data_IF_592645513726
#
_entry.id   IF_592645513726
#
_cell.length_a   1.000
_cell.length_b   1.000
_cell.length_c   1.000
_cell.angle_alpha   90.00
_cell.angle_beta   90.00
_cell.angle_gamma   90.00
#
_symmetry.space_group_name_H-M   'P 1'
#
loop_
_entity.id
_entity.type
_entity.pdbx_description
1 polymer ?
#
# COMPACT_ATOMS: atom_id res chain seq x y z
N UNK A 1 -21.48 -16.39 7.34
CA UNK A 1 -20.74 -14.95 6.96
C UNK A 1 -19.71 -14.95 6.95
N UNK A 2 -18.29 -14.06 6.52
CA UNK A 2 -16.94 -14.43 6.76
C UNK A 2 -16.34 -14.84 8.14
N UNK A 3 -16.31 -13.89 8.98
CA UNK A 3 -16.04 -14.34 10.53
C UNK A 3 -16.48 -15.66 11.35
N UNK A 4 -17.70 -16.00 10.81
CA UNK A 4 -18.22 -17.50 11.11
C UNK A 4 -17.79 -19.03 10.18
N UNK A 5 -17.00 -18.43 9.65
CA UNK A 5 -16.32 -19.28 8.30
C UNK A 5 -14.84 -20.24 8.49
N UNK A 6 -15.00 -21.25 8.21
CA UNK A 6 -13.90 -22.19 8.04
C UNK A 6 -12.64 -21.73 7.22
N UNK A 7 -12.63 -20.54 6.76
CA UNK A 7 -11.84 -19.56 5.88
C UNK A 7 -10.91 -18.57 6.74
N UNK A 8 -11.94 -18.08 7.78
CA UNK A 8 -11.50 -17.49 8.92
C UNK A 8 -10.88 -17.73 10.27
N UNK A 9 -11.50 -19.06 9.88
CA UNK A 9 -10.76 -19.80 11.06
C UNK A 9 -9.66 -20.55 10.99
N UNK A 10 -9.05 -20.87 10.08
CA UNK A 10 -8.02 -22.06 9.59
C UNK A 10 -7.03 -21.46 8.26
N UNK A 11 -7.97 -20.08 7.43
CA UNK A 11 -6.91 -20.13 6.41
C UNK A 11 -6.65 -18.52 6.25
N UNK A 12 -7.20 -17.60 7.42
CA UNK A 12 -6.52 -16.53 7.53
C UNK A 12 -5.35 -16.40 8.64
N UNK A 13 -3.91 -16.17 8.00
CA UNK A 13 -2.82 -16.38 8.93
C UNK A 13 -2.64 -14.36 9.67
N UNK A 14 -1.98 -14.60 10.53
CA UNK A 14 -1.48 -12.97 11.10
C UNK A 14 -0.77 -12.50 10.50
N UNK A 15 0.03 -13.09 9.49
CA UNK A 15 1.29 -12.37 9.28
C UNK A 15 2.36 -13.16 8.35
N UNK A 16 3.35 -11.94 7.14
CA UNK A 16 3.76 -12.80 6.00
C UNK A 16 5.02 -14.02 7.24
N UNK A 17 4.96 -13.71 8.30
CA UNK A 17 6.09 -14.81 8.60
C UNK A 17 5.60 -16.10 9.39
N UNK A 18 4.02 -16.17 9.55
CA UNK A 18 3.16 -17.29 9.81
C UNK A 18 3.41 -18.10 8.32
N UNK A 19 3.19 -17.57 7.14
CA UNK A 19 3.05 -17.75 6.01
C UNK A 19 4.53 -18.24 5.63
N UNK A 20 5.42 -17.42 5.93
CA UNK A 20 6.82 -17.86 5.61
C UNK A 20 7.33 -19.07 6.05
N UNK A 21 6.81 -19.51 7.29
CA UNK A 21 7.10 -21.01 8.29
C UNK A 21 6.49 -22.22 8.02
N UNK A 22 5.33 -22.10 7.79
CA UNK A 22 4.47 -22.88 6.99
C UNK A 22 5.22 -23.44 5.52
N UNK A 23 5.26 -22.78 4.84
CA UNK A 23 6.28 -22.92 3.52
C UNK A 23 7.46 -23.89 4.09
N UNK A 24 8.59 -23.08 4.47
CA UNK A 24 9.77 -23.79 5.28
C UNK A 24 9.80 -25.19 5.70
N UNK A 25 8.09 -25.10 6.70
CA UNK A 25 8.22 -26.28 7.48
C UNK A 25 7.69 -27.80 6.44
N UNK A 26 7.02 -27.34 5.41
CA UNK A 26 6.61 -27.99 4.37
C UNK A 26 7.84 -28.56 3.25
N UNK A 27 8.76 -27.60 3.14
CA UNK A 27 10.18 -27.77 2.25
C UNK A 27 11.05 -28.72 3.18
N UNK A 28 11.01 -28.60 4.50
CA UNK A 28 11.56 -29.14 5.52
C UNK A 28 11.53 -30.43 5.69
N UNK A 29 9.88 -30.75 6.13
CA UNK A 29 9.79 -32.15 6.14
C UNK A 29 9.65 -33.19 5.09
N UNK A 30 9.65 -32.63 3.60
CA UNK A 30 9.77 -33.14 2.58
C UNK A 30 11.61 -33.52 2.87
N UNK A 31 12.37 -32.60 2.46
CA UNK A 31 13.84 -33.18 2.30
C UNK A 31 14.05 -33.96 3.84
N UNK A 32 13.88 -34.24 4.78
CA UNK A 32 13.99 -34.90 6.29
C UNK A 32 13.52 -36.36 5.84
N UNK A 33 12.45 -36.62 4.85
CA UNK A 33 11.96 -37.67 4.87
C UNK A 33 12.78 -38.38 3.66
N UNK A 34 12.89 -37.67 2.37
CA UNK A 34 13.58 -38.31 1.54
C UNK A 34 15.06 -38.28 1.37
N UNK A 35 15.81 -37.22 1.96
CA UNK A 35 17.05 -36.73 2.22
C UNK A 35 17.97 -37.71 3.33
N UNK A 36 17.20 -38.28 4.42
CA UNK A 36 17.35 -38.71 5.52
C UNK A 36 18.85 -39.25 5.77
N UNK A 37 19.27 -39.98 4.40
CA UNK A 37 20.27 -40.66 4.19
C UNK A 37 21.60 -39.66 3.41
N UNK A 38 21.36 -38.59 3.19
CA UNK A 38 22.09 -37.47 2.24
C UNK A 38 22.89 -36.55 3.11
N UNK A 39 24.47 -36.17 2.70
CA UNK A 39 25.05 -35.07 3.41
C UNK A 39 24.48 -33.75 2.69
N UNK A 40 24.80 -32.25 3.94
CA UNK A 40 24.05 -31.54 3.04
C UNK A 40 24.31 -30.98 1.60
N UNK A 41 25.52 -31.25 1.03
CA UNK A 41 25.70 -30.99 0.31
C UNK A 41 25.22 -31.96 -1.02
N UNK A 42 25.19 -32.70 -0.80
CA UNK A 42 23.43 -33.70 -1.75
C UNK A 42 22.30 -33.56 -1.65
N UNK A 43 22.30 -32.78 -0.62
CA UNK A 43 20.76 -32.42 -0.57
C UNK A 43 20.23 -30.65 -1.06
N UNK A 44 21.48 -29.95 -0.63
CA UNK A 44 21.32 -28.76 -1.51
C UNK A 44 21.54 -28.60 -3.27
N UNK A 45 22.52 -30.15 -3.93
CA UNK A 45 22.42 -29.98 -5.16
C UNK A 45 21.05 -31.09 -5.74
N UNK A 46 20.66 -31.65 -4.91
CA UNK A 46 19.59 -32.36 -5.27
C UNK A 46 17.64 -32.15 -4.79
N UNK A 47 17.66 -31.30 -3.80
CA UNK A 47 16.03 -30.59 -3.47
C UNK A 47 16.53 -29.14 -3.74
N UNK A 48 14.97 -28.85 -3.58
CA UNK A 48 14.71 -27.29 -4.31
C UNK A 48 15.00 -26.63 -2.63
N UNK A 49 15.23 -25.45 -2.70
CA UNK A 49 15.38 -24.16 -1.44
C UNK A 49 13.88 -24.04 -1.35
N UNK A 50 13.50 -23.43 -0.48
CA UNK A 50 12.11 -22.83 0.16
C UNK A 50 11.98 -21.72 -1.30
N UNK A 51 12.82 -21.16 -1.73
CA UNK A 51 12.73 -19.74 -2.27
C UNK A 51 12.65 -20.36 -3.65
N UNK A 52 12.84 -21.63 -4.30
CA UNK A 52 12.83 -22.11 -5.57
C UNK A 52 11.86 -22.38 -5.68
N UNK A 53 11.17 -22.94 -4.56
CA UNK A 53 9.37 -23.53 -4.33
C UNK A 53 8.57 -22.57 -4.80
N UNK A 54 9.20 -21.35 -3.60
CA UNK A 54 8.02 -20.08 -3.63
C UNK A 54 7.84 -19.60 -5.23
N UNK A 55 9.33 -19.44 -5.59
CA UNK A 55 9.12 -19.06 -7.36
C UNK A 55 8.45 -19.96 -8.28
N UNK A 56 8.39 -20.99 -7.66
CA UNK A 56 7.86 -22.21 -9.13
C UNK A 56 6.16 -21.66 -8.87
N UNK A 57 6.10 -21.82 -7.66
CA UNK A 57 4.21 -21.66 -7.12
C UNK A 57 3.85 -20.50 -7.73
N UNK A 58 5.00 -19.84 -7.85
CA UNK A 58 4.09 -18.30 -7.91
C UNK A 58 4.26 -18.09 -9.44
N UNK A 59 5.41 -19.12 -10.63
CA UNK A 59 4.72 -19.07 -12.33
C UNK A 59 3.40 -20.05 -12.42
N UNK A 60 3.35 -20.73 -11.51
CA UNK A 60 1.97 -21.27 -11.57
C UNK A 60 0.95 -20.46 -11.40
N UNK A 61 0.95 -19.68 -10.47
CA UNK A 61 -0.14 -19.02 -10.30
C UNK A 61 -0.52 -18.30 -11.15
N UNK A 62 0.43 -17.53 -12.19
CA UNK A 62 0.74 -17.01 -13.33
C UNK A 62 -0.24 -17.83 -14.78
N UNK A 63 0.22 -18.88 -14.48
CA UNK A 63 -0.32 -20.24 -15.26
C UNK A 63 -1.84 -20.71 -15.37
N UNK A 64 -2.19 -20.78 -13.96
CA UNK A 64 -3.62 -21.16 -13.32
C UNK A 64 -4.42 -19.56 -13.79
N UNK A 65 -4.11 -18.90 -13.33
CA UNK A 65 -5.10 -16.99 -14.12
C UNK A 65 -5.12 -16.89 -15.66
N UNK A 66 -3.61 -17.30 -16.13
CA UNK A 66 -3.83 -17.68 -18.06
C UNK A 66 -4.82 -18.57 -18.24
N UNK A 67 -4.82 -19.47 -17.45
CA UNK A 67 -5.48 -20.92 -18.13
C UNK A 67 -7.13 -20.73 -17.80
N UNK A 68 -7.09 -20.06 -16.45
CA UNK A 68 -8.89 -19.69 -16.40
C UNK A 68 -8.95 -18.13 -17.29
N UNK A 69 -8.42 -17.84 -17.83
CA UNK A 69 -8.67 -16.32 -19.07
C UNK A 69 -9.08 -16.79 -19.85
N UNK A 70 -7.98 -17.68 -20.64
CA UNK A 70 -7.98 -18.48 -21.68
C UNK A 70 -9.56 -19.91 -21.76
N UNK A 71 -9.66 -20.33 -20.93
CA UNK A 71 -10.43 -21.12 -20.54
C UNK A 71 -11.59 -21.00 -21.83
N UNK A 72 -12.15 -21.68 -22.98
CA UNK A 72 -13.61 -21.74 -23.68
C UNK A 72 -14.18 -22.65 -23.25
N UNK A 73 -15.85 -23.09 -23.41
CA UNK A 73 -16.37 -23.94 -23.38
C UNK A 73 -16.56 -24.57 -24.66
N UNK A 74 -16.27 -25.68 -24.70
CA UNK A 74 -16.85 -26.46 -26.30
C UNK A 74 -17.98 -26.74 -26.75
N UNK A 75 -18.84 -26.07 -25.88
CA UNK A 75 -20.65 -26.74 -26.12
C UNK A 75 -20.99 -25.26 -26.82
N UNK A 76 -20.19 -24.05 -26.28
CA UNK A 76 -20.35 -22.55 -26.92
C UNK A 76 -19.15 -21.62 -26.40
N UNK A 77 -17.79 -21.51 -27.25
CA UNK A 77 -17.40 -20.88 -27.40
C UNK A 77 -17.42 -19.49 -27.18
N UNK A 78 -18.73 -18.83 -26.52
CA UNK A 78 -18.67 -17.53 -25.80
C UNK A 78 -18.84 -17.53 -24.41
N UNK A 79 -18.51 -18.82 -23.68
CA UNK A 79 -18.73 -19.25 -22.42
C UNK A 79 -17.40 -18.78 -22.01
N UNK A 80 -17.03 -18.25 -20.84
CA UNK A 80 -15.68 -18.16 -20.10
C UNK A 80 -16.14 -18.44 -18.95
N UNK A 81 -15.03 -18.55 -18.07
CA UNK A 81 -14.55 -18.58 -17.00
C UNK A 81 -15.00 -17.83 -16.31
N UNK A 82 -15.60 -18.08 -15.09
CA UNK A 82 -16.23 -16.73 -13.87
C UNK A 82 -14.88 -16.41 -13.26
N UNK A 83 -14.43 -14.85 -12.76
CA UNK A 83 -13.45 -14.71 -12.62
C UNK A 83 -14.02 -15.22 -10.47
N UNK A 84 -14.74 -15.28 -10.31
CA UNK A 84 -15.22 -16.38 -9.18
C UNK A 84 -14.65 -17.63 -9.09
N UNK A 85 -14.70 -18.67 -9.89
CA UNK A 85 -14.00 -20.10 -10.06
C UNK A 85 -12.36 -19.99 -10.05
N UNK A 86 -12.12 -18.19 -10.85
CA UNK A 86 -10.19 -18.37 -11.04
C UNK A 86 -10.10 -17.89 -9.35
N UNK A 87 -10.58 -16.82 -8.79
CA UNK A 87 -10.22 -16.47 -7.46
C UNK A 87 -9.79 -18.12 -6.78
N UNK A 88 -11.47 -18.51 -6.28
CA UNK A 88 -11.27 -19.91 -5.57
C UNK A 88 -10.12 -20.57 -5.89
N UNK A 89 -10.26 -20.90 -7.45
CA UNK A 89 -9.00 -21.97 -7.77
C UNK A 89 -7.59 -21.21 -7.03
N UNK A 90 -7.32 -20.17 -7.38
CA UNK A 90 -6.39 -19.63 -6.82
C UNK A 90 -5.98 -19.56 -5.01
N UNK A 91 -7.30 -19.54 -4.77
CA UNK A 91 -7.23 -19.95 -3.10
C UNK A 91 -7.04 -21.26 -2.80
N UNK A 92 -7.51 -22.57 -3.30
CA UNK A 92 -7.02 -23.77 -3.47
C UNK A 92 -5.81 -23.73 -3.51
N UNK A 93 -4.80 -23.66 -4.51
CA UNK A 93 -3.37 -23.67 -5.14
C UNK A 93 -2.53 -22.89 -3.96
N UNK A 94 -2.83 -21.72 -2.97
CA UNK A 94 -2.22 -20.97 -2.04
C UNK A 94 -2.57 -21.90 -1.06
N UNK A 95 -3.21 -22.63 -0.46
CA UNK A 95 -4.01 -23.24 0.59
C UNK A 95 -2.94 -24.96 0.43
N UNK A 96 -2.99 -25.52 -0.73
CA UNK A 96 -2.18 -26.55 -0.76
C UNK A 96 -0.65 -26.29 -0.85
N UNK A 97 0.13 -25.23 -1.29
CA UNK A 97 1.04 -25.59 -1.31
C UNK A 97 1.86 -24.54 0.36
N UNK A 98 0.71 -24.28 0.48
CA UNK A 98 0.80 -23.56 2.21
C UNK A 98 2.02 -25.20 3.31
N UNK A 99 1.24 -26.22 2.89
CA UNK A 99 1.39 -27.44 3.69
C UNK A 99 2.07 -28.77 2.82
N UNK A 100 2.71 -28.71 1.33
CA UNK A 100 3.06 -29.63 0.74
C UNK A 100 3.86 -29.04 -0.17
N UNK A 101 5.05 -29.61 -0.93
CA UNK A 101 6.16 -29.16 -0.98
C UNK A 101 5.73 -29.39 -2.86
N UNK A 102 6.44 -28.62 -3.59
CA UNK A 102 6.19 -29.11 -4.90
C UNK A 102 7.01 -30.31 -5.75
N UNK A 103 7.90 -30.85 -5.27
CA UNK A 103 8.94 -31.88 -5.17
C UNK A 103 8.15 -33.07 -4.94
N UNK A 104 6.84 -33.32 -4.09
CA UNK A 104 5.86 -34.17 -4.01
C UNK A 104 5.05 -34.25 -4.91
N UNK A 105 4.57 -32.67 -5.39
CA UNK A 105 3.66 -32.76 -5.80
C UNK A 105 3.84 -31.41 -6.97
N UNK A 106 3.26 -32.10 -8.60
CA UNK A 106 4.01 -31.02 -9.68
C UNK A 106 3.01 -30.14 -9.65
N UNK A 107 3.24 -28.45 -9.67
CA UNK A 107 2.09 -27.40 -9.80
C UNK A 107 1.39 -27.67 -10.73
N UNK A 108 2.12 -28.05 -12.32
CA UNK A 108 1.12 -28.26 -12.93
C UNK A 108 -0.27 -29.07 -12.96
N UNK A 109 -0.07 -30.10 -12.44
CA UNK A 109 -0.66 -31.20 -12.28
C UNK A 109 -1.88 -30.34 -10.84
N UNK A 110 -1.83 -30.10 -9.93
CA UNK A 110 -2.34 -29.28 -9.18
C UNK A 110 -3.18 -27.97 -9.55
N UNK A 111 -2.73 -27.75 -10.33
CA UNK A 111 -3.25 -26.33 -11.13
C UNK A 111 -4.40 -26.59 -11.52
N UNK A 112 -4.54 -27.31 -12.54
CA UNK A 112 -5.76 -28.04 -13.20
C UNK A 112 -6.62 -28.57 -12.48
N UNK A 113 -6.35 -29.36 -11.55
CA UNK A 113 -7.41 -30.12 -10.64
C UNK A 113 -8.35 -28.82 -9.48
N UNK A 114 -7.14 -27.87 -8.88
CA UNK A 114 -7.54 -26.40 -8.16
C UNK A 114 -8.79 -26.30 -9.00
N UNK A 115 -8.17 -25.77 -10.58
CA UNK A 115 -9.52 -24.98 -11.56
C UNK A 115 -10.79 -25.68 -11.61
N UNK A 116 -10.51 -27.32 -11.91
CA UNK A 116 -11.63 -28.15 -11.83
C UNK A 116 -12.29 -27.96 -10.55
N UNK A 117 -12.03 -28.59 -9.15
CA UNK A 117 -13.41 -28.54 -8.19
C UNK A 117 -13.60 -27.51 -7.75
N UNK A 118 -12.45 -26.09 -8.09
CA UNK A 118 -13.42 -24.77 -8.39
C UNK A 118 -14.77 -24.59 -9.39
N UNK A 119 -14.55 -25.27 -10.39
CA UNK A 119 -15.60 -25.37 -11.36
C UNK A 119 -16.61 -25.94 -10.50
N UNK A 120 -16.92 -26.75 -9.58
CA UNK A 120 -17.99 -27.86 -8.94
C UNK A 120 -18.62 -27.06 -7.46
N UNK A 121 -17.41 -26.24 -7.09
CA UNK A 121 -17.90 -25.40 -5.95
C UNK A 121 -18.92 -23.88 -6.39
N UNK A 122 -18.20 -23.57 -7.30
CA UNK A 122 -18.47 -22.02 -7.77
C UNK A 122 -20.03 -22.50 -8.53
N UNK A 123 -19.98 -24.08 -8.97
CA UNK A 123 -21.75 -23.85 -9.73
C UNK A 123 -21.22 -23.85 -10.95
N UNK A 124 -19.85 -23.68 -11.47
CA UNK A 124 -19.66 -23.74 -13.05
C UNK A 124 -19.59 -25.11 -14.19
N UNK A 125 -20.73 -25.35 -14.20
CA UNK A 125 -21.15 -26.56 -14.46
C UNK A 125 -20.47 -27.22 -16.28
N UNK A 126 -19.33 -27.79 -15.85
CA UNK A 126 -18.56 -28.06 -17.27
C UNK A 126 -18.05 -29.70 -17.32
N UNK A 127 -18.27 -30.33 -17.72
CA UNK A 127 -18.04 -31.62 -17.58
C UNK A 127 -16.14 -31.84 -17.76
N UNK A 128 -15.59 -33.36 -16.95
CA UNK A 128 -14.18 -33.48 -17.34
C UNK A 128 -14.28 -33.33 -19.08
N UNK A 129 -14.63 -34.12 -19.47
CA UNK A 129 -14.35 -34.06 -20.86
C UNK A 129 -14.00 -32.41 -21.68
N UNK A 130 -14.66 -32.24 -21.66
CA UNK A 130 -15.29 -30.67 -21.63
C UNK A 130 -14.26 -29.83 -21.41
N UNK A 131 -13.74 -30.16 -19.61
CA UNK A 131 -12.88 -29.68 -19.31
C UNK A 131 -11.44 -29.58 -19.89
N UNK A 132 -11.24 -30.22 -20.05
CA UNK A 132 -9.82 -31.18 -20.71
C UNK A 132 -9.70 -30.33 -22.05
N UNK A 133 -10.32 -30.22 -23.00
CA UNK A 133 -10.54 -29.59 -24.44
C UNK A 133 -9.44 -28.50 -23.89
N UNK A 134 -9.38 -27.32 -22.99
CA UNK A 134 -8.58 -26.52 -23.00
C UNK A 134 -7.03 -26.89 -22.51
N UNK A 135 -7.09 -28.05 -21.95
CA UNK A 135 -5.60 -28.16 -21.65
C UNK A 135 -5.06 -29.00 -22.93
N UNK A 136 -3.47 -28.67 -22.79
CA UNK A 136 -2.36 -28.55 -23.69
C UNK A 136 -1.87 -30.30 -23.36
N UNK A 137 -1.53 -30.77 -24.71
CA UNK A 137 -0.96 -32.48 -24.13
C UNK A 137 -1.97 -33.99 -24.50
N UNK A 138 -1.86 -34.60 -23.93
CA UNK A 138 -3.03 -35.89 -23.62
C UNK A 138 -4.15 -35.41 -22.43
N UNK A 139 -5.30 -35.31 -23.63
CA UNK A 139 -6.27 -35.31 -22.55
C UNK A 139 -6.62 -36.19 -21.84
N UNK A 140 -6.46 -37.55 -22.19
CA UNK A 140 -7.22 -38.80 -21.33
C UNK A 140 -6.32 -38.85 -20.12
N UNK A 141 -5.31 -38.88 -20.32
CA UNK A 141 -4.22 -38.65 -19.05
C UNK A 141 -4.41 -37.35 -18.47
N UNK A 142 -4.58 -36.16 -18.49
CA UNK A 142 -4.97 -35.06 -18.35
C UNK A 142 -6.23 -35.38 -17.15
N UNK A 143 -7.29 -36.01 -17.81
CA UNK A 143 -8.95 -36.33 -17.03
C UNK A 143 -8.46 -37.42 -16.18
N UNK A 144 -7.83 -38.50 -16.09
CA UNK A 144 -7.39 -39.37 -14.90
C UNK A 144 -6.44 -38.63 -13.82
N UNK A 145 -5.67 -37.53 -14.17
CA UNK A 145 -4.82 -37.49 -13.17
C UNK A 145 -5.71 -36.15 -12.64
N UNK A 146 -6.61 -35.68 -13.00
CA UNK A 146 -7.41 -34.41 -12.00
C UNK A 146 -8.11 -35.10 -11.60
N UNK A 147 -9.03 -36.48 -11.71
CA UNK A 147 -10.11 -37.58 -10.89
C UNK A 147 -8.90 -37.83 -9.98
N UNK A 148 -7.90 -38.26 -10.42
CA UNK A 148 -7.42 -38.99 -9.10
C UNK A 148 -6.71 -38.10 -7.92
N UNK A 149 -6.35 -37.06 -8.52
CA UNK A 149 -5.52 -35.57 -7.88
C UNK A 149 -7.24 -35.23 -6.59
N UNK A 150 -8.43 -35.52 -7.14
CA UNK A 150 -9.28 -34.44 -6.52
C UNK A 150 -9.59 -34.88 -5.01
N UNK A 151 -9.38 -36.27 -4.93
CA UNK A 151 -9.42 -36.24 -3.28
C UNK A 151 -8.67 -35.83 -2.69
N UNK A 152 -7.37 -36.33 -2.81
CA UNK A 152 -6.23 -35.96 -1.92
C UNK A 152 -6.01 -34.27 -2.54
N UNK A 153 -6.43 -33.71 -3.41
CA UNK A 153 -6.01 -32.46 -3.09
C UNK A 153 -7.84 -31.51 -2.64
N UNK A 154 -8.75 -31.88 -1.72
CA UNK A 154 -9.80 -32.02 -1.12
C UNK A 154 -9.47 -32.08 0.46
N UNK A 155 -8.97 -33.39 0.80
CA UNK A 155 -8.35 -33.54 2.10
C UNK A 155 -7.04 -32.68 2.31
N UNK A 156 -6.17 -32.51 1.36
CA UNK A 156 -5.09 -31.23 1.74
C UNK A 156 -5.93 -29.64 2.21
N UNK A 157 -7.21 -29.32 1.60
CA UNK A 157 -7.68 -28.61 1.95
C UNK A 157 -8.68 -28.46 2.86
N UNK A 158 -8.53 -30.13 3.82
CA UNK A 158 -9.23 -30.33 4.87
C UNK A 158 -10.50 -29.75 4.50
N UNK A 159 -11.03 -30.20 3.33
CA UNK A 159 -12.43 -29.99 3.34
C UNK A 159 -13.44 -28.90 3.14
N UNK A 160 -12.47 -27.50 3.84
CA UNK A 160 -12.67 -26.32 3.66
C UNK A 160 -12.88 -25.83 2.34
N UNK A 161 -14.11 -26.01 1.62
CA UNK A 161 -14.03 -25.95 0.75
C UNK A 161 -14.39 -24.68 -0.38
N UNK A 162 -15.81 -23.76 0.77
CA UNK A 162 -15.79 -22.68 0.57
C UNK A 162 -14.93 -21.59 0.84
N UNK A 163 -15.30 -21.06 -0.20
CA UNK A 163 -14.04 -19.41 -0.41
C UNK A 163 -14.71 -18.18 -0.46
N UNK A 164 -14.81 -17.04 0.72
CA UNK A 164 -15.23 -15.78 0.74
C UNK A 164 -14.46 -15.40 -0.27
N UNK A 165 -14.75 -14.55 -1.28
CA UNK A 165 -14.36 -13.45 -2.44
C UNK A 165 -14.51 -11.67 -1.96
N UNK A 166 -14.13 -10.96 -2.70
CA UNK A 166 -13.84 -9.80 -2.50
C UNK A 166 -14.72 -9.15 -3.31
N UNK A 167 -15.51 -9.76 -3.70
CA UNK A 167 -16.22 -9.26 -5.17
C UNK A 167 -17.84 -8.71 -4.32
N UNK A 168 -18.09 -9.52 -3.07
CA UNK A 168 -18.94 -9.26 -2.92
C UNK A 168 -19.53 -7.91 -1.89
N UNK A 169 -18.39 -7.88 -0.84
CA UNK A 169 -17.62 -6.73 -0.23
C UNK A 169 -17.69 -5.61 -0.98
N UNK A 170 -17.24 -5.95 -2.15
CA UNK A 170 -16.74 -4.49 -3.03
C UNK A 170 -18.28 -3.75 -3.94
N UNK A 171 -19.05 -4.45 -3.92
CA UNK A 171 -20.49 -4.58 -4.20
C UNK A 171 -21.68 -3.67 -3.10
N UNK A 172 -20.98 -4.49 -1.73
CA UNK A 172 -21.66 -3.67 -0.95
C UNK A 172 -20.93 -2.19 -0.92
N UNK A 173 -19.66 -2.44 -1.39
CA UNK A 173 -18.81 -0.53 -1.32
C UNK A 173 -19.33 -0.06 -2.12
N UNK A 174 -19.47 -0.43 -3.59
CA UNK A 174 -20.29 -0.05 -4.81
C UNK A 174 -21.46 1.20 -4.44
N UNK A 175 -22.70 0.06 -3.76
CA UNK A 175 -23.81 0.47 -3.24
C UNK A 175 -23.75 1.49 -2.64
N UNK A 176 -22.86 1.55 -1.25
CA UNK A 176 -22.92 2.23 -0.55
C UNK A 176 -22.19 4.11 -0.75
N UNK A 177 -21.68 3.92 -1.85
CA UNK A 177 -21.17 5.09 -2.70
C UNK A 177 -21.91 5.32 -3.36
N UNK A 178 -22.88 4.75 -4.23
CA UNK A 178 -24.02 5.32 -4.86
C UNK A 178 -24.94 5.80 -3.73
N UNK A 179 -25.35 5.58 -2.38
CA UNK A 179 -26.25 5.46 -1.86
C UNK A 179 -25.94 7.04 -0.83
N UNK A 180 -24.42 6.92 -0.29
CA UNK A 180 -24.06 7.69 0.58
C UNK A 180 -23.44 8.73 0.16
N UNK A 181 -22.75 8.77 -1.16
CA UNK A 181 -22.04 9.48 -1.90
C UNK A 181 -22.31 10.31 -3.15
N UNK A 182 -23.60 11.52 -3.15
CA UNK A 182 -23.95 11.61 -4.87
C UNK A 182 -22.89 12.36 -5.66
N UNK A 183 -22.02 13.09 -4.59
CA UNK A 183 -20.65 13.41 -5.30
C UNK A 183 -20.26 13.40 -6.33
N UNK A 184 -19.92 11.96 -6.08
CA UNK A 184 -19.06 11.21 -6.98
C UNK A 184 -20.35 10.82 -8.58
N UNK A 185 -20.16 11.54 -9.34
CA UNK A 185 -20.67 11.44 -10.59
C UNK A 185 -20.29 9.66 -11.11
N UNK A 186 -20.89 8.79 -10.90
CA UNK A 186 -21.30 7.43 -12.02
C UNK A 186 -20.13 6.28 -11.07
N UNK A 187 -19.86 5.99 -9.96
CA UNK A 187 -19.05 5.40 -9.52
C UNK A 187 -18.69 4.00 -10.12
N UNK A 188 -19.58 3.41 -11.16
CA UNK A 188 -19.12 2.27 -11.84
C UNK A 188 -18.09 2.39 -12.77
N UNK A 189 -17.79 3.52 -13.00
CA UNK A 189 -15.91 3.78 -13.66
C UNK A 189 -15.00 3.08 -12.71
N UNK A 190 -15.34 3.28 -11.45
CA UNK A 190 -14.13 2.34 -10.56
C UNK A 190 -14.05 0.97 -10.49
N UNK A 191 -15.14 0.19 -11.36
CA UNK A 191 -15.33 -1.18 -11.30
C UNK A 191 -14.53 -2.06 -12.21
N UNK A 192 -13.74 -1.65 -13.86
CA UNK A 192 -12.64 -1.88 -14.08
C UNK A 192 -11.42 -2.18 -13.22
N UNK A 193 -11.12 -1.08 -12.22
CA UNK A 193 -9.79 -0.64 -12.13
C UNK A 193 -9.98 -1.69 -10.53
N UNK A 194 -11.20 -1.42 -9.59
CA UNK A 194 -11.24 -2.63 -8.56
C UNK A 194 -10.72 -4.05 -9.33
N UNK A 195 -11.78 -4.31 -10.20
CA UNK A 195 -11.61 -5.79 -10.88
C UNK A 195 -10.23 -6.03 -11.37
N UNK A 196 -9.18 -5.12 -12.19
CA UNK A 196 -7.36 -4.95 -11.82
C UNK A 196 -7.22 -5.36 -11.00
N UNK A 197 -7.03 -4.36 -9.72
CA UNK A 197 -6.50 -4.83 -8.33
C UNK A 197 -7.04 -5.76 -7.63
N UNK A 198 -8.20 -6.16 -7.66
CA UNK A 198 -8.18 -7.48 -7.17
C UNK A 198 -7.57 -8.73 -8.17
N UNK A 199 -8.13 -8.57 -9.60
CA UNK A 199 -6.91 -10.03 -10.13
C UNK A 199 -5.20 -10.00 -9.50
N UNK A 200 -4.46 -8.39 -9.31
CA UNK A 200 -3.27 -8.48 -9.16
C UNK A 200 -3.33 -8.68 -7.78
N UNK A 201 -4.18 -8.36 -6.49
CA UNK A 201 -4.32 -8.93 -5.43
C UNK A 201 -4.21 -10.37 -5.26
N UNK A 202 -4.83 -10.88 -5.72
CA UNK A 202 -5.14 -12.84 -6.41
C UNK A 202 -3.79 -13.60 -6.34
N UNK A 203 -2.73 -12.53 -7.06
CA UNK A 203 -1.64 -12.71 -7.27
C UNK A 203 -0.46 -13.01 -6.04
N UNK A 204 -0.79 -12.44 -4.86
CA UNK A 204 -0.36 -12.39 -3.76
C UNK A 204 -0.57 -12.95 -2.84
N UNK A 205 0.31 -13.08 -1.20
CA UNK A 205 -0.12 -13.53 -0.42
C UNK A 205 -1.44 -13.02 1.00
N UNK A 206 -1.67 -11.40 0.14
CA UNK A 206 -3.33 -10.82 0.45
C UNK A 206 -4.44 -11.80 0.87
N UNK A 207 -4.89 -12.51 0.05
CA UNK A 207 -5.82 -13.28 0.11
C UNK A 207 -5.82 -14.26 1.27
N UNK A 208 -4.90 -14.53 1.88
CA UNK A 208 -5.10 -15.55 3.02
C UNK A 208 -4.46 -14.94 3.93
N UNK A 209 -3.46 -13.12 4.47
CA UNK A 209 -3.70 -12.48 4.84
C UNK A 209 -5.05 -11.47 5.88
N UNK A 210 -5.57 -11.06 4.77
CA UNK A 210 -6.27 -10.10 4.88
C UNK A 210 -8.07 -10.73 4.83
N UNK A 211 -8.66 -10.20 5.35
CA UNK A 211 -10.35 -11.04 5.47
C UNK A 211 -10.90 -9.89 4.02
N UNK A 212 -11.74 -10.81 3.12
CA UNK A 212 -12.24 -9.91 1.96
C UNK A 212 -12.14 -8.83 1.83
N UNK A 213 -13.10 -8.03 2.99
CA UNK A 213 -13.34 -6.81 3.03
C UNK A 213 -12.22 -5.59 3.26
N UNK A 214 -11.30 -6.56 3.66
CA UNK A 214 -10.01 -5.83 4.26
C UNK A 214 -8.82 -5.30 2.90
N UNK A 215 -9.38 -6.40 1.86
CA UNK A 215 -8.22 -6.48 0.78
C UNK A 215 -8.56 -5.00 0.33
N UNK A 216 -9.78 -4.49 0.25
CA UNK A 216 -10.44 -2.88 0.32
C UNK A 216 -9.84 -2.02 0.95
N UNK A 217 -8.52 -1.43 1.07
CA UNK A 217 -7.87 -0.17 1.59
C UNK A 217 -8.98 0.58 1.81
N UNK A 218 -8.73 0.86 2.90
CA UNK A 218 -9.90 2.09 3.99
C UNK A 218 -8.99 3.26 3.22
N UNK A 219 -10.06 3.79 2.26
CA UNK A 219 -9.94 5.44 1.96
C UNK A 219 -10.93 6.39 2.16
N UNK A 220 -9.79 7.32 3.23
CA UNK A 220 -10.80 8.75 4.17
C UNK A 220 -10.83 9.45 2.63
N UNK A 221 -12.23 9.41 2.04
CA UNK A 221 -12.24 10.67 0.95
C UNK A 221 -12.57 11.84 1.86
N UNK A 222 -13.01 11.62 2.93
CA UNK A 222 -12.95 13.25 3.74
C UNK A 222 -11.91 13.65 4.98
N UNK A 223 -10.96 13.34 4.39
CA UNK A 223 -9.37 12.74 5.32
C UNK A 223 -9.02 14.18 5.71
N UNK A 224 -9.59 15.18 5.48
CA UNK A 224 -9.23 16.73 5.90
C UNK A 224 -10.38 17.02 6.76
N UNK A 225 -11.60 16.87 6.84
CA UNK A 225 -12.83 17.25 7.48
C UNK A 225 -12.70 16.17 8.91
N UNK A 226 -12.18 14.78 8.33
CA UNK A 226 -12.16 13.72 9.18
C UNK A 226 -10.54 14.10 10.12
N UNK A 227 -9.65 14.95 10.21
CA UNK A 227 -8.56 14.66 10.62
C UNK A 227 -8.33 14.90 12.16
N UNK A 228 -9.06 15.38 12.69
CA UNK A 228 -8.84 15.48 14.38
C UNK A 228 -9.44 14.65 14.82
N UNK A 229 -10.77 13.85 14.44
CA UNK A 229 -11.31 12.87 14.92
C UNK A 229 -10.27 11.33 14.62
N UNK A 230 -9.50 11.26 13.80
CA UNK A 230 -8.60 10.62 13.45
C UNK A 230 -7.19 10.41 13.65
N UNK A 231 -6.95 11.69 14.14
CA UNK A 231 -5.27 12.09 14.40
C UNK A 231 -5.73 11.21 16.21
N UNK A 232 -6.64 12.10 16.98
CA UNK A 232 -6.97 11.95 18.49
C UNK A 232 -7.41 10.27 18.33
N UNK A 233 -8.08 9.92 17.48
CA UNK A 233 -8.59 8.00 17.73
C UNK A 233 -6.88 7.63 17.47
N UNK A 234 -6.10 7.85 17.40
CA UNK A 234 -4.99 7.11 16.74
C UNK A 234 -4.29 7.26 17.70
N UNK A 235 -4.18 8.30 18.34
CA UNK A 235 -3.46 8.84 19.92
C UNK A 235 -4.51 8.22 20.88
N UNK A 236 -5.92 7.62 21.31
CA UNK A 236 -6.38 6.92 22.25
C UNK A 236 -6.21 5.86 22.05
N UNK A 237 -6.68 5.16 21.19
CA UNK A 237 -7.46 3.94 20.48
C UNK A 237 -6.38 2.77 20.45
N UNK A 238 -4.33 3.26 20.47
CA UNK A 238 -3.72 2.52 20.29
C UNK A 238 -3.72 1.53 19.38
N UNK A 239 -4.38 1.80 18.53
CA UNK A 239 -4.44 0.76 17.09
C UNK A 239 -3.47 0.59 16.14
N UNK A 240 -2.40 1.53 16.07
CA UNK A 240 -1.57 1.69 15.52
C UNK A 240 -0.45 1.73 15.94
N UNK A 241 0.66 0.89 16.44
CA UNK A 241 1.82 1.28 17.48
C UNK A 241 2.71 1.95 16.79
N UNK A 242 3.17 1.75 15.68
CA UNK A 242 3.83 2.70 14.67
C UNK A 242 3.81 4.15 14.88
N UNK A 243 2.44 4.27 14.59
CA UNK A 243 2.48 6.20 14.72
C UNK A 243 1.89 6.49 16.00
N UNK A 244 1.22 5.92 16.72
CA UNK A 244 0.77 6.66 18.24
C UNK A 244 1.68 7.47 18.64
N UNK A 245 2.60 7.00 18.69
CA UNK A 245 4.21 7.75 19.68
C UNK A 245 4.50 8.98 19.11
N UNK A 246 5.03 8.70 17.59
CA UNK A 246 5.44 10.17 16.58
C UNK A 246 4.39 10.91 16.72
N UNK A 247 2.73 10.45 16.57
CA UNK A 247 1.80 11.42 16.22
C UNK A 247 1.12 12.42 17.76
N UNK A 248 1.86 11.29 18.95
CA UNK A 248 1.55 12.25 20.03
C UNK A 248 2.64 13.43 20.31
N UNK A 249 3.92 12.97 20.06
CA UNK A 249 4.98 13.81 20.33
C UNK A 249 4.62 15.33 19.41
N UNK A 250 4.22 14.91 17.81
CA UNK A 250 4.19 15.91 17.40
C UNK A 250 2.73 16.82 17.28
N UNK A 251 1.70 16.68 17.83
CA UNK A 251 0.34 17.04 18.43
C UNK A 251 1.37 17.44 19.84
N UNK A 252 1.68 17.02 20.64
CA UNK A 252 2.18 18.14 21.59
C UNK A 252 2.89 19.08 21.40
N UNK A 253 3.70 19.26 20.55
CA UNK A 253 4.47 20.18 19.89
C UNK A 253 3.84 21.14 19.24
N UNK A 254 2.98 21.33 18.58
CA UNK A 254 1.98 21.74 17.74
C UNK A 254 0.34 22.32 19.03
N UNK A 255 0.18 21.87 20.10
CA UNK A 255 -0.53 21.91 21.13
C UNK A 255 0.32 22.83 22.28
N UNK A 256 1.71 23.34 22.25
CA UNK A 256 2.15 24.11 23.05
C UNK A 256 2.68 25.22 21.85
N UNK A 257 2.57 25.37 20.20
CA UNK A 257 3.34 26.41 19.61
C UNK A 257 1.41 27.19 19.80
N UNK A 258 0.61 25.99 19.70
CA UNK A 258 -1.04 27.02 19.90
C UNK A 258 -1.20 28.04 20.98
N UNK A 259 -0.88 27.41 22.63
CA UNK A 259 -0.59 28.44 23.49
C UNK A 259 0.62 29.22 23.85
N UNK A 260 1.59 28.94 22.83
CA UNK A 260 2.35 30.31 23.00
C UNK A 260 2.41 31.35 22.10
N UNK A 261 1.40 31.23 21.04
CA UNK A 261 1.47 31.90 19.93
C UNK A 261 -0.31 32.10 19.63
N UNK A 262 -0.75 33.04 18.67
CA UNK A 262 -2.08 33.15 18.48
C UNK A 262 -1.88 32.46 17.23
N UNK A 263 -3.33 32.07 16.31
CA UNK A 263 -2.86 31.38 15.08
C UNK A 263 -2.84 32.56 13.89
N UNK A 264 -2.82 33.83 14.08
CA UNK A 264 -2.41 35.13 12.86
C UNK A 264 -0.72 35.32 13.23
N UNK A 265 -0.29 34.63 14.03
CA UNK A 265 1.32 34.66 14.68
C UNK A 265 2.01 33.41 14.19
N UNK A 266 1.26 32.47 13.57
CA UNK A 266 1.77 31.17 13.08
C UNK A 266 1.41 31.05 11.88
N UNK A 267 2.57 30.64 11.21
CA UNK A 267 2.68 30.08 9.44
C UNK A 267 3.05 28.75 9.48
N UNK A 268 2.73 28.34 8.35
CA UNK A 268 3.72 26.93 7.86
C UNK A 268 4.59 27.26 6.39
N UNK A 269 5.77 26.69 6.73
CA UNK A 269 6.60 26.56 5.50
C UNK A 269 6.29 25.66 4.43
N UNK A 270 5.48 25.95 3.59
CA UNK A 270 4.73 24.78 2.49
C UNK A 270 5.09 24.57 1.21
N UNK A 271 5.80 23.40 0.89
CA UNK A 271 6.66 23.31 -0.17
C UNK A 271 6.15 22.26 -1.27
N UNK A 272 5.06 21.59 -0.68
CA UNK A 272 4.35 20.20 -1.63
C UNK A 272 5.03 19.22 -1.11
N UNK A 273 6.39 19.53 -0.72
CA UNK A 273 6.79 17.85 -0.10
C UNK A 273 6.14 17.37 0.54
N UNK A 274 6.07 15.95 1.02
CA UNK A 274 5.77 14.76 1.79
C UNK A 274 5.98 15.27 3.24
N UNK A 275 6.63 16.16 3.43
CA UNK A 275 7.16 16.31 5.08
C UNK A 275 6.31 17.45 5.40
N UNK A 276 6.73 18.81 4.81
CA UNK A 276 5.37 19.53 5.29
C UNK A 276 4.06 19.18 4.90
N UNK A 277 3.80 18.35 4.10
CA UNK A 277 2.06 18.02 4.26
C UNK A 277 1.15 17.41 5.14
N UNK A 278 2.50 16.25 6.18
CA UNK A 278 2.52 15.80 6.91
C UNK A 278 2.10 17.01 8.07
N UNK A 279 3.15 18.31 8.52
CA UNK A 279 2.88 18.85 8.93
C UNK A 279 1.52 19.62 9.08
N UNK A 280 1.18 19.77 7.78
CA UNK A 280 -0.07 20.49 7.57
C UNK A 280 -1.51 19.73 7.96
N UNK A 281 -1.26 18.78 7.32
CA UNK A 281 -2.82 17.36 8.26
C UNK A 281 -2.32 17.19 9.30
N UNK A 282 -1.52 17.73 10.28
CA UNK A 282 -1.40 17.45 11.53
C UNK A 282 -2.10 18.77 12.33
N UNK A 283 -1.48 20.14 11.55
CA UNK A 283 -1.90 21.58 12.54
C UNK A 283 -3.53 21.51 12.06
N UNK A 284 -3.90 21.31 11.05
CA UNK A 284 -5.13 21.24 10.33
C UNK A 284 -6.38 20.00 11.58
N UNK A 285 -5.79 18.89 11.46
CA UNK A 285 -6.57 18.01 13.18
C UNK A 285 -6.66 18.71 14.19
N UNK A 286 -5.45 19.31 14.65
CA UNK A 286 -5.46 19.93 16.36
C UNK A 286 -6.43 21.40 15.96
N UNK A 287 -6.06 22.09 15.14
CA UNK A 287 -7.24 23.35 14.96
C UNK A 287 -8.16 23.21 15.12
N UNK A 288 -8.77 21.63 14.11
CA UNK A 288 -10.25 21.28 14.20
C UNK A 288 -10.69 20.97 15.45
N UNK A 289 -9.82 20.02 16.19
CA UNK A 289 -9.95 19.24 17.79
C UNK A 289 -10.16 20.57 18.56
N UNK A 290 -9.20 21.74 18.41
CA UNK A 290 -9.39 22.81 19.58
C UNK A 290 -10.12 23.77 19.12
N UNK A 291 -10.59 24.26 17.92
CA UNK A 291 -11.48 25.00 17.16
C UNK A 291 -12.34 24.90 16.15
N UNK A 292 -13.61 23.99 17.03
CA UNK A 292 -14.79 23.11 16.25
C UNK A 292 -15.51 24.05 15.27
N UNK A 293 -16.43 24.68 16.30
CA UNK A 293 -17.50 25.67 15.74
C UNK A 293 -16.73 26.36 14.76
N UNK A 294 -15.57 26.95 15.11
CA UNK A 294 -14.68 28.31 14.10
C UNK A 294 -13.61 28.46 13.13
N UNK A 295 -13.11 27.14 13.08
CA UNK A 295 -11.71 26.77 12.79
C UNK A 295 -10.72 27.77 11.98
N UNK A 296 -9.54 28.42 12.47
CA UNK A 296 -9.36 29.60 11.79
C UNK A 296 -8.42 28.77 10.23
N UNK A 297 -8.08 29.93 9.52
CA UNK A 297 -7.58 29.49 8.21
C UNK A 297 -5.89 29.35 8.93
N UNK A 298 -5.35 28.64 7.66
CA UNK A 298 -3.74 28.32 8.01
C UNK A 298 -3.15 29.13 7.18
N UNK A 299 -2.44 30.23 7.77
CA UNK A 299 -1.34 30.81 6.71
C UNK A 299 -0.39 30.23 6.82
N UNK A 300 0.16 30.48 5.02
CA UNK A 300 1.01 29.19 5.00
C UNK A 300 2.16 30.21 4.20
N UNK A 301 3.45 30.10 3.96
CA UNK A 301 4.75 30.34 3.03
C UNK A 301 5.46 29.36 2.34
N UNK A 302 5.19 29.36 0.91
CA UNK A 302 5.83 28.98 -0.33
C UNK A 302 6.98 29.56 -1.02
N UNK A 303 8.32 29.30 -0.14
CA UNK A 303 9.48 30.08 -0.90
C UNK A 303 10.07 28.88 -2.06
N UNK A 304 9.52 29.49 -3.41
CA UNK A 304 9.80 28.63 -4.48
C UNK A 304 11.58 29.13 -5.50
N UNK A 305 11.71 27.92 -5.92
CA UNK A 305 12.93 28.25 -6.85
C UNK A 305 12.39 28.68 -8.24
N UNK A 306 13.23 28.92 -9.29
CA UNK A 306 12.88 29.40 -10.53
C UNK A 306 12.30 28.05 -11.33
N UNK A 307 12.51 26.95 -10.97
CA UNK A 307 12.19 25.92 -12.20
C UNK A 307 11.51 24.35 -11.34
N UNK A 308 10.65 24.75 -10.29
CA UNK A 308 9.28 23.99 -9.58
C UNK A 308 9.22 22.85 -10.79
N UNK A 309 8.90 21.76 -9.97
CA UNK A 309 7.91 21.23 -10.73
C UNK A 309 6.38 21.25 -11.06
N UNK A 310 6.11 20.81 -12.21
CA UNK A 310 4.67 21.73 -12.90
C UNK A 310 3.75 20.84 -11.74
N UNK A 311 3.67 19.61 -11.32
CA UNK A 311 2.87 18.74 -10.48
C UNK A 311 3.08 19.12 -9.07
N UNK A 312 4.31 19.69 -8.48
CA UNK A 312 4.47 20.25 -7.22
C UNK A 312 4.01 21.67 -7.19
N UNK A 313 3.56 22.78 -8.39
CA UNK A 313 2.58 23.54 -8.66
C UNK A 313 1.12 23.79 -8.10
N UNK A 314 0.45 22.52 -9.24
CA UNK A 314 -0.63 21.95 -9.05
C UNK A 314 -0.79 21.36 -7.96
N UNK A 315 -0.20 20.83 -7.45
CA UNK A 315 -0.28 20.00 -5.98
C UNK A 315 -0.60 21.04 -4.99
N UNK A 316 0.03 22.11 -4.55
CA UNK A 316 0.22 23.70 -3.86
C UNK A 316 -0.95 23.96 -4.05
N UNK A 317 -1.72 24.60 -5.33
CA UNK A 317 -2.84 25.14 -5.84
C UNK A 317 -3.84 23.97 -5.52
N UNK A 318 -3.76 22.91 -5.47
CA UNK A 318 -5.23 21.80 -4.71
C UNK A 318 -4.86 21.87 -3.17
N UNK A 319 -4.17 21.83 -2.67
CA UNK A 319 -3.98 22.00 -1.10
C UNK A 319 -4.34 23.55 -0.55
N UNK A 320 -3.90 24.57 -1.27
CA UNK A 320 -4.50 25.98 -1.07
C UNK A 320 -6.39 25.64 -0.85
N UNK A 321 -6.82 25.19 -2.19
CA UNK A 321 -8.90 25.32 -2.08
C UNK A 321 -8.62 23.94 -0.74
N UNK A 322 -8.12 23.54 -0.41
CA UNK A 322 -8.76 21.37 -0.09
C UNK A 322 -8.51 22.21 1.63
N UNK A 323 -7.23 22.36 2.39
CA UNK A 323 -7.40 22.90 3.45
C UNK A 323 -7.55 24.67 4.00
N UNK A 324 -8.14 25.72 2.50
CA UNK A 324 -8.28 27.10 3.08
C UNK A 324 -7.07 27.52 3.21
N UNK A 325 -6.32 27.25 2.81
CA UNK A 325 -4.89 28.12 3.17
C UNK A 325 -5.02 29.63 2.50
N UNK A 326 -4.46 30.62 3.19
CA UNK A 326 -3.63 32.06 2.91
C UNK A 326 -1.80 31.43 2.66
N UNK A 327 -1.64 31.54 1.41
CA UNK A 327 -0.56 31.20 0.95
C UNK A 327 0.22 32.42 0.11
N UNK A 328 1.52 32.52 0.79
CA UNK A 328 2.36 33.33 0.17
C UNK A 328 3.20 32.94 -0.54
N UNK A 329 3.26 33.18 -2.02
CA UNK A 329 4.26 32.71 -2.97
C UNK A 329 5.42 33.90 -2.90
N UNK A 330 6.42 33.21 -2.76
CA UNK A 330 7.80 34.10 -2.52
C UNK A 330 8.94 33.13 -3.63
N UNK A 331 9.17 33.95 -4.79
CA UNK A 331 10.50 33.74 -5.26
C UNK A 331 11.83 34.12 -4.55
N UNK A 332 13.14 32.83 -4.62
CA UNK A 332 14.53 32.99 -4.46
C UNK A 332 14.85 32.44 -2.92
N UNK A 333 16.26 32.66 -2.97
CA UNK A 333 16.91 31.91 -1.55
C UNK A 333 15.59 32.16 -0.58
N UNK A 334 15.78 31.59 0.87
CA UNK A 334 14.86 31.14 2.17
C UNK A 334 15.57 32.15 2.15
N UNK A 335 16.67 32.89 3.08
CA UNK A 335 16.85 33.93 3.77
C UNK A 335 15.87 35.13 3.10
N UNK A 336 16.18 35.51 1.80
CA UNK A 336 15.29 36.55 1.21
C UNK A 336 13.86 36.23 1.32
N UNK A 337 13.64 35.15 0.69
CA UNK A 337 11.80 35.03 1.11
C UNK A 337 11.19 35.70 2.72
N UNK A 338 12.13 34.79 3.45
CA UNK A 338 11.89 35.36 4.90
C UNK A 338 11.97 36.68 5.23
N UNK A 339 12.98 37.19 4.44
CA UNK A 339 12.33 38.66 4.83
C UNK A 339 11.22 39.61 4.52
N UNK A 340 10.64 39.29 3.32
CA UNK A 340 9.34 39.25 2.24
C UNK A 340 8.40 38.99 3.72
N UNK A 341 8.51 38.14 4.00
CA UNK A 341 7.74 37.72 4.89
C UNK A 341 7.39 38.52 5.73
N UNK A 342 8.56 38.66 6.64
CA UNK A 342 8.75 39.82 7.91
C UNK A 342 8.04 41.62 7.36
N UNK A 343 7.91 41.76 5.97
CA UNK A 343 7.29 42.92 5.47
C UNK A 343 5.96 42.72 5.86
N UNK A 344 5.38 41.81 4.60
CA UNK A 344 4.09 41.54 4.60
C UNK A 344 3.15 41.26 5.45
N UNK A 345 4.01 40.42 6.46
CA UNK A 345 2.99 39.97 7.31
C UNK A 345 4.39 40.32 8.82
N UNK A 346 3.84 40.99 9.55
CA UNK A 346 5.09 41.76 10.44
C UNK A 346 4.44 40.86 11.69
N UNK A 347 3.26 39.96 11.65
CA UNK A 347 2.21 39.55 13.03
C UNK A 347 2.75 38.08 13.33
N UNK A 348 3.48 37.52 12.05
CA UNK A 348 4.07 36.19 11.59
C UNK A 348 5.53 36.21 13.08
N UNK A 349 5.25 35.07 14.24
CA UNK A 349 6.30 34.88 14.99
C UNK A 349 6.94 33.89 14.95
N UNK A 350 6.20 32.96 14.44
CA UNK A 350 6.45 31.06 14.87
C UNK A 350 5.82 30.74 13.41
N UNK A 351 7.41 29.85 12.59
CA UNK A 351 7.59 29.40 11.37
C UNK A 351 7.55 27.85 11.77
N UNK A 352 6.34 26.38 11.29
CA UNK A 352 6.53 25.58 11.20
C UNK A 352 6.93 24.91 10.16
N UNK A 353 8.17 24.27 10.12
CA UNK A 353 9.32 23.37 9.50
C UNK A 353 8.68 21.83 9.63
N UNK A 354 9.19 21.24 8.18
CA UNK A 354 8.96 20.12 7.80
C UNK A 354 10.79 19.09 7.87
N UNK A 355 11.09 19.72 8.47
CA UNK A 355 12.53 19.40 8.83
C UNK A 355 12.80 17.81 10.01
N UNK A 356 13.50 17.15 9.98
CA UNK A 356 13.18 15.63 10.70
C UNK A 356 14.92 15.49 10.50
N UNK A 357 15.51 14.98 11.57
CA UNK A 357 16.82 14.80 12.34
C UNK A 357 17.84 14.26 10.98
N UNK A 358 16.74 13.63 10.10
CA UNK A 358 17.99 12.51 9.23
C UNK A 358 18.18 13.84 7.94
N UNK A 359 17.75 14.96 8.02
CA UNK A 359 17.50 16.10 6.91
C UNK A 359 19.09 16.33 7.09
N UNK A 360 19.85 17.35 5.78
CA UNK A 360 21.12 17.80 5.78
C UNK A 360 21.17 19.10 7.39
N UNK A 361 22.35 18.94 7.92
CA UNK A 361 22.17 19.98 9.15
C UNK A 361 21.49 19.98 10.04
N UNK A 362 20.72 19.03 9.91
CA UNK A 362 19.37 18.98 11.07
C UNK A 362 19.38 18.22 12.41
N UNK A 363 20.47 17.86 12.69
CA UNK A 363 21.33 16.25 14.00
C UNK A 363 20.59 17.58 15.45
N UNK A 364 20.91 18.12 15.38
CA UNK A 364 21.14 19.14 16.58
C UNK A 364 19.88 19.80 16.88
N UNK A 365 18.99 20.10 15.73
CA UNK A 365 18.16 20.93 16.00
C UNK A 365 17.02 20.66 17.05
N UNK A 366 16.61 21.57 17.70
CA UNK A 366 15.18 21.28 19.00
C UNK A 366 14.24 21.82 18.24
N UNK A 367 13.15 21.35 18.88
CA UNK A 367 11.06 21.44 18.25
C UNK A 367 11.15 23.25 18.51
N UNK A 368 11.57 23.49 19.06
CA UNK A 368 11.59 25.22 19.33
C UNK A 368 13.01 26.01 19.19
N UNK A 369 13.46 26.93 18.34
CA UNK A 369 14.25 27.01 18.49
C UNK A 369 14.06 28.20 17.21
N UNK A 370 15.10 29.72 17.77
CA UNK A 370 15.25 30.76 17.14
C UNK A 370 15.80 30.64 16.29
N UNK A 371 16.19 31.04 14.69
CA UNK A 371 16.69 31.17 13.93
C UNK A 371 17.65 32.26 14.23
N UNK A 372 18.59 31.36 13.02
CA UNK A 372 20.19 31.95 13.44
C UNK A 372 20.65 33.07 13.74
N UNK A 373 21.79 34.15 13.98
CA UNK A 373 22.02 35.19 13.47
C UNK A 373 22.24 35.63 12.81
N UNK A 374 21.37 36.54 12.35
CA UNK A 374 21.89 37.33 10.90
C UNK A 374 20.42 36.65 9.74
N UNK A 375 19.73 35.91 10.21
CA UNK A 375 18.68 35.64 9.76
C UNK A 375 17.70 36.31 10.17
N UNK A 376 16.48 36.53 9.38
CA UNK A 376 15.11 37.11 10.19
C UNK A 376 14.34 36.23 11.45
N UNK A 377 14.15 37.19 12.35
CA UNK A 377 13.99 36.66 13.62
C UNK A 377 12.45 35.45 13.61
N UNK A 378 12.64 34.92 13.73
CA UNK A 378 11.51 33.63 13.71
C UNK A 378 11.34 32.47 14.67
N UNK A 379 11.07 32.04 15.41
CA UNK A 379 10.94 30.81 16.16
C UNK A 379 10.61 29.67 15.05
N UNK A 380 11.78 29.27 15.02
CA UNK A 380 11.60 27.82 14.07
C UNK A 380 10.65 26.49 14.96
N UNK A 381 9.57 26.07 14.51
CA UNK A 381 8.48 24.74 14.98
C UNK A 381 8.50 23.53 14.27
N UNK A 382 9.27 22.37 14.90
CA UNK A 382 9.59 21.39 13.70
C UNK A 382 9.14 20.18 15.18
N UNK A 383 7.94 20.14 14.71
CA UNK A 383 6.97 19.23 15.03
C UNK A 383 7.63 17.50 15.02
N UNK A 384 8.01 17.43 13.74
CA UNK A 384 8.28 15.37 13.03
C UNK A 384 9.48 15.79 13.52
N UNK A 385 10.85 16.34 13.68
CA UNK A 385 11.93 15.99 13.98
C UNK A 385 12.34 14.60 14.24
N UNK A 386 12.34 14.05 14.94
CA UNK A 386 12.05 12.61 15.22
C UNK A 386 11.70 11.37 13.92
N UNK A 387 10.73 12.21 13.21
CA UNK A 387 10.01 11.02 12.34
C UNK A 387 11.08 10.24 11.14
N UNK A 388 11.16 8.94 10.92
CA UNK A 388 12.10 8.75 9.68
C UNK A 388 11.03 8.41 8.93
N UNK A 389 11.47 8.25 7.55
CA UNK A 389 11.20 8.34 6.00
C UNK A 389 10.24 7.30 6.46
N UNK A 390 9.79 6.29 6.74
CA UNK A 390 8.90 5.25 6.96
C UNK A 390 7.67 5.74 7.87
N UNK A 391 8.00 5.99 8.90
CA UNK A 391 6.56 7.15 9.60
C UNK A 391 5.85 8.05 8.83
N UNK A 392 6.85 8.86 8.18
CA UNK A 392 6.10 9.70 7.10
C UNK A 392 5.15 9.23 5.98
N UNK A 393 5.56 8.05 5.45
CA UNK A 393 4.92 7.47 4.31
C UNK A 393 3.46 6.53 5.29
N UNK A 394 3.72 5.92 6.17
CA UNK A 394 3.24 5.50 7.37
C UNK A 394 1.74 6.37 7.05
N UNK A 395 2.32 7.50 7.99
CA UNK A 395 1.01 8.22 8.07
C UNK A 395 0.57 8.60 7.18
N UNK A 396 0.62 9.37 5.52
CA UNK A 396 0.35 10.18 4.87
C UNK A 396 -0.66 8.79 4.29
N UNK A 397 -0.19 7.90 4.04
CA UNK A 397 -0.94 6.55 3.54
C UNK A 397 -2.26 5.99 4.45
N UNK A 398 -1.76 6.01 5.58
CA UNK A 398 -3.17 5.28 7.05
C UNK A 398 -4.14 6.65 7.05
N UNK A 399 -3.91 7.26 7.27
CA UNK A 399 -4.56 8.71 7.24
C UNK A 399 -5.43 9.28 5.61
N UNK A 400 -5.02 8.63 4.63
CA UNK A 400 -5.71 8.87 2.92
C UNK A 400 -5.58 10.40 2.79
N UNK A 401 -4.45 10.96 3.22
CA UNK A 401 -3.72 12.46 3.00
C UNK A 401 -3.09 12.35 1.45
N UNK A 402 -3.42 13.07 0.82
CA UNK A 402 -2.81 13.28 -0.68
C UNK A 402 -1.51 14.12 -0.76
N UNK A 403 -0.52 13.46 -1.42
CA UNK A 403 0.35 14.21 -1.95
C UNK A 403 0.66 14.27 -3.09
N UNK A 404 2.06 14.69 -3.39
CA UNK A 404 2.46 14.57 -4.54
C UNK A 404 2.59 13.68 -5.66
N UNK A 405 1.72 13.71 -7.19
CA UNK A 405 1.98 12.36 -7.74
C UNK A 405 3.46 12.20 -7.95
N UNK A 406 4.58 12.81 -7.92
CA UNK A 406 5.94 12.85 -8.45
C UNK A 406 6.24 11.68 -7.38
N UNK A 407 5.78 11.49 -6.30
CA UNK A 407 6.28 10.26 -5.13
C UNK A 407 5.44 9.15 -5.88
N UNK A 408 4.82 8.62 -6.63
CA UNK A 408 4.09 7.28 -7.41
C UNK A 408 5.12 7.26 -8.68
N UNK A 409 5.66 8.23 -9.09
CA UNK A 409 6.79 7.79 -10.24
C UNK A 409 8.08 7.52 -9.80
N UNK A 410 8.35 7.20 -8.48
CA UNK A 410 9.83 7.12 -8.38
C UNK A 410 10.53 8.23 -7.74
N UNK A 411 10.01 9.39 -7.77
CA UNK A 411 10.84 10.44 -6.44
C UNK A 411 10.90 9.91 -5.20
N UNK A 412 12.11 10.54 -4.48
CA UNK A 412 11.69 9.99 -3.05
C UNK A 412 12.06 11.73 -2.23
N UNK A 413 12.71 12.79 -2.69
CA UNK A 413 12.99 13.52 -2.14
C UNK A 413 12.72 15.01 -3.25
N UNK A 414 12.24 16.09 -3.15
CA UNK A 414 11.75 16.74 -4.02
C UNK A 414 12.61 18.35 -4.03
N UNK A 415 13.04 18.59 -5.32
CA UNK A 415 13.18 20.38 -5.49
C UNK A 415 12.77 20.50 -6.25
N UNK A 416 13.75 21.51 -6.94
CA UNK A 416 14.56 21.83 -8.74
C UNK A 416 14.14 20.91 -9.71
N UNK A 417 13.51 21.21 -10.72
CA UNK A 417 13.90 20.12 -12.17
C UNK A 417 15.12 19.97 -11.76
N UNK A 418 15.90 20.88 -12.60
CA UNK A 418 17.63 20.82 -12.53
C UNK A 418 18.49 19.28 -11.76
N UNK A 419 18.15 19.65 -10.22
CA UNK A 419 18.35 18.91 -9.45
C UNK A 419 18.01 17.70 -8.83
N UNK A 420 16.81 17.29 -9.08
CA UNK A 420 15.83 16.16 -8.93
C UNK A 420 15.73 15.17 -9.89
N UNK A 421 16.36 13.69 -9.48
CA UNK A 421 15.87 12.42 -10.51
C UNK A 421 15.39 11.78 -9.87
N UNK A 422 14.55 10.86 -10.30
CA UNK A 422 13.92 9.10 -9.96
C UNK A 422 14.85 8.77 -9.41
N UNK A 423 14.36 8.71 -7.98
CA UNK A 423 15.38 7.26 -7.20
C UNK A 423 15.97 6.15 -7.65
N UNK A 424 17.13 6.15 -7.76
CA UNK A 424 17.83 4.51 -8.79
C UNK A 424 17.11 3.54 -8.43
N UNK A 425 17.21 3.35 -6.69
CA UNK A 425 16.67 2.55 -5.77
C UNK A 425 15.47 1.44 -5.87
N UNK A 426 15.08 2.50 -6.39
CA UNK A 426 13.16 2.50 -7.03
C UNK A 426 12.51 1.50 -8.44
N UNK A 427 14.00 1.60 -8.85
CA UNK A 427 14.02 1.43 -10.48
C UNK A 427 13.34 -0.17 -10.74
N UNK A 428 12.61 -1.09 -11.69
CA UNK A 428 12.82 -1.91 -12.22
C UNK A 428 12.61 -2.33 -13.35
N UNK A 429 13.12 -2.98 -13.99
CA UNK A 429 12.32 -3.84 -15.23
C UNK A 429 11.15 -4.08 -15.79
N UNK A 430 10.22 -3.65 -16.54
CA UNK A 430 8.94 -4.10 -16.77
C UNK A 430 9.02 -5.04 -17.94
N UNK A 431 7.87 -5.89 -18.36
CA UNK A 431 8.02 -6.97 -19.28
C UNK A 431 7.93 -5.77 -20.87
N UNK A 432 8.04 -5.05 -20.73
CA UNK A 432 7.57 -3.85 -22.37
C UNK A 432 9.48 -3.11 -22.48
N UNK A 433 10.48 -3.88 -21.75
CA UNK A 433 12.04 -3.31 -22.03
C UNK A 433 11.94 -1.82 -21.60
N UNK A 434 10.98 -1.13 -21.15
CA UNK A 434 11.00 0.40 -20.69
C UNK A 434 11.19 0.07 -19.40
N UNK A 435 11.74 1.79 -18.49
CA UNK A 435 12.29 1.81 -17.36
C UNK A 435 11.29 1.84 -16.37
N UNK A 436 10.83 1.07 -15.54
CA UNK A 436 9.99 1.81 -14.59
C UNK A 436 10.53 1.76 -13.08
N UNK A 437 9.76 2.19 -12.50
CA UNK A 437 10.03 2.77 -10.69
C UNK A 437 8.82 2.86 -10.01
N UNK A 438 9.21 1.93 -8.88
CA UNK A 438 8.13 1.42 -7.91
C UNK A 438 7.98 3.33 -7.16
N UNK A 439 6.49 3.24 -6.48
CA UNK A 439 6.16 4.41 -5.79
C UNK A 439 7.68 5.01 -4.58
N UNK A 440 7.37 5.70 -4.27
CA UNK A 440 8.68 6.77 -3.15
C UNK A 440 8.60 5.44 -1.72
N UNK A 441 7.68 5.20 -1.27
CA UNK A 441 6.93 4.43 -0.48
C UNK A 441 7.79 2.77 -0.42
N UNK A 442 7.71 2.51 -1.46
CA UNK A 442 8.36 1.56 -1.57
C UNK A 442 10.30 1.18 -1.66
N UNK A 443 10.61 2.53 -1.39
CA UNK A 443 12.15 2.43 -0.81
C UNK A 443 12.66 1.91 0.89
N UNK A 444 13.33 0.55 0.61
CA UNK A 444 13.55 -0.15 1.49
C UNK A 444 14.62 0.36 2.77
N UNK A 445 15.57 1.01 2.13
CA UNK A 445 16.37 1.49 2.81
C UNK A 445 16.74 3.02 2.36
N UNK A 446 16.22 3.56 3.99
CA UNK A 446 15.74 5.37 3.95
C UNK A 446 16.77 6.03 4.33
N UNK A 447 18.16 5.37 4.54
CA UNK A 447 19.63 6.60 4.13
C UNK A 447 19.57 7.18 2.76
N UNK A 448 19.07 6.06 1.43
CA UNK A 448 18.90 6.80 0.18
C UNK A 448 17.70 7.42 -0.43
N UNK A 449 17.18 8.06 0.86
CA UNK A 449 16.03 9.10 0.36
C UNK A 449 16.08 9.95 -0.74
N UNK A 450 17.67 10.42 -0.45
CA UNK A 450 18.42 11.73 -1.64
C UNK A 450 18.98 11.17 -2.51
N UNK A 451 19.10 9.70 -2.66
CA UNK A 451 19.49 9.53 -3.84
C UNK A 451 19.59 9.98 -5.32
N UNK A 452 18.38 10.52 -5.82
CA UNK A 452 17.88 10.98 -6.55
C UNK A 452 18.18 12.60 -6.24
N UNK A 453 18.99 13.40 -5.94
CA UNK A 453 19.26 14.88 -5.49
C UNK A 453 21.25 14.80 -6.07
N UNK A 454 20.79 15.87 -7.03
CA UNK A 454 22.21 16.55 -7.34
C UNK A 454 22.93 17.72 -7.01
#
# INVERSE_FOLDING_TARGET
MYLSSTQYQNWTFRDEHEVAKLRFQANHDFIAKFGSNMSLQEKMQFFLSVEEEHIMVRTYEYSLRDFCKKFRDPRDGRIRMPPAVTTTAQHYFKRFYLFNSVMDYHPKEILVTCVYLACKIEEFYVTINDFVHNVRGDKKKAAEIILNNELQLTQELQFHLIIHQPFRPVEGLLIDIKTRFPQLRDPERLRPHVEEFLERVNLTDAIILYTPGQVIVDFDINSISHAGRRIYDIIALRGEPHLTGPITSAVKILEECLDRYSTDEICISFNGGKDCTVILHLLHGVLLHRYPENTPSIQAVYITCRTPFDEVEVFIDQMIKRYNLTLWRIEGPIKKGLKELTKKEPKVKAVLMGTRWTDPYSKTLQPFQMTDEGWPQFMRVSPILDWNYQTVWTFLRTLSVQYCTLYDHGYTSLGGVHNTIKNPHLKYSGEDKKEHYYPAYFLKDMALERAGRT
#
